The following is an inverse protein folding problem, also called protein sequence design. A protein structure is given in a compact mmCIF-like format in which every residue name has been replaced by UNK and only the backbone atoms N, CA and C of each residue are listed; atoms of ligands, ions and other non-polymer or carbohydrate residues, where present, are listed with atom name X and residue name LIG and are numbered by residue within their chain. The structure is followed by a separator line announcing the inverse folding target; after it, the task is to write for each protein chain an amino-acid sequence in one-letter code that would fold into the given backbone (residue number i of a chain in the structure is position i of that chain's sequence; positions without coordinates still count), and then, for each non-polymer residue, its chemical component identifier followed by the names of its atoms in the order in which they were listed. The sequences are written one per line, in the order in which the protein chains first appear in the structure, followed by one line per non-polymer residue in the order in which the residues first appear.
data_IF_495381595305
#
_entry.id   IF_495381595305
#
_cell.length_a   1.000
_cell.length_b   1.000
_cell.length_c   1.000
_cell.angle_alpha   90.00
_cell.angle_beta   90.00
_cell.angle_gamma   90.00
#
_symmetry.space_group_name_H-M   'P 1'
#
loop_
_entity.id
_entity.type
_entity.pdbx_description
1 polymer ?
#
# COMPACT_ATOMS: atom_id res chain seq x y z
N UNK A 1 -8.19 -3.28 26.77
CA UNK A 1 -7.27 -2.18 26.02
C UNK A 1 -7.60 -0.95 26.45
N UNK A 2 -6.98 -0.13 26.54
CA UNK A 2 -6.87 0.82 26.77
C UNK A 2 -7.37 1.93 25.85
N UNK A 3 -8.10 2.84 25.63
CA UNK A 3 -8.49 3.59 24.39
C UNK A 3 -7.84 4.59 24.53
N UNK A 4 -6.81 5.46 23.77
CA UNK A 4 -6.60 7.04 23.84
C UNK A 4 -6.84 7.62 22.37
N UNK A 5 -7.10 8.71 23.17
CA UNK A 5 -7.31 9.81 21.62
C UNK A 5 -5.33 10.45 21.08
N UNK A 6 -5.25 10.19 19.97
CA UNK A 6 -3.97 10.49 19.19
C UNK A 6 -4.44 12.33 18.44
N UNK A 7 -5.56 12.50 17.84
CA UNK A 7 -5.30 13.42 17.36
C UNK A 7 -7.11 13.59 17.16
N UNK A 8 -7.18 14.93 16.85
CA UNK A 8 -8.72 15.20 16.89
C UNK A 8 -9.15 16.20 15.61
N UNK A 9 -9.39 16.12 14.26
CA UNK A 9 -9.81 17.34 13.29
C UNK A 9 -11.52 17.60 13.38
N UNK A 10 -11.52 19.01 13.69
CA UNK A 10 -13.27 19.04 13.35
C UNK A 10 -13.34 20.28 12.58
N UNK A 11 -13.84 19.79 11.31
CA UNK A 11 -14.17 21.04 10.01
C UNK A 11 -15.39 21.50 10.30
N UNK A 12 -15.22 22.95 10.09
CA UNK A 12 -15.93 24.14 10.28
C UNK A 12 -15.74 25.08 9.17
N UNK A 13 -17.01 25.32 8.37
CA UNK A 13 -16.71 25.86 6.80
C UNK A 13 -16.21 25.12 6.45
N UNK A 14 -15.73 23.85 5.92
CA UNK A 14 -14.30 23.17 5.49
C UNK A 14 -12.97 23.71 5.63
N UNK A 15 -12.76 24.05 6.66
CA UNK A 15 -11.50 24.19 7.10
C UNK A 15 -11.11 23.33 8.88
N UNK A 16 -10.12 22.77 8.71
CA UNK A 16 -9.93 21.64 9.38
C UNK A 16 -8.91 22.59 10.28
N UNK A 17 -9.78 22.48 11.48
CA UNK A 17 -9.18 22.54 12.84
C UNK A 17 -8.79 21.68 14.33
N UNK A 18 -7.67 21.41 14.57
CA UNK A 18 -7.55 20.43 15.47
C UNK A 18 -7.54 21.12 16.96
N UNK A 19 -8.49 19.51 17.64
CA UNK A 19 -9.22 20.16 18.52
C UNK A 19 -8.96 19.08 19.57
N UNK A 20 -9.38 19.12 20.57
CA UNK A 20 -8.99 18.69 22.21
C UNK A 20 -10.45 17.70 22.85
N UNK A 21 -10.71 16.91 23.82
CA UNK A 21 -11.51 16.68 24.29
C UNK A 21 -12.01 17.56 25.40
N UNK A 22 -13.00 18.36 25.34
CA UNK A 22 -12.96 19.19 26.91
C UNK A 22 -12.92 18.48 28.31
N UNK A 23 -13.18 19.16 29.26
CA UNK A 23 -13.06 18.80 30.42
C UNK A 23 -13.45 17.63 31.08
N UNK A 24 -14.58 17.54 30.47
CA UNK A 24 -15.81 16.98 30.80
C UNK A 24 -16.55 16.05 29.84
N UNK A 25 -15.69 16.22 28.53
CA UNK A 25 -16.14 14.65 27.43
C UNK A 25 -14.80 14.04 27.63
N UNK A 26 -15.30 12.83 27.53
CA UNK A 26 -14.22 11.28 27.37
C UNK A 26 -14.38 10.91 26.11
N UNK A 27 -13.60 9.56 25.93
CA UNK A 27 -13.70 8.59 24.82
C UNK A 27 -15.03 7.39 25.64
N UNK A 28 -15.88 7.04 24.43
CA UNK A 28 -17.02 5.96 24.62
C UNK A 28 -16.12 4.97 24.30
N UNK A 29 -15.47 3.88 25.26
CA UNK A 29 -14.34 3.28 25.15
C UNK A 29 -15.71 1.64 24.99
N UNK A 30 -16.90 1.79 24.94
CA UNK A 30 -17.72 0.96 24.92
C UNK A 30 -17.90 0.91 23.25
N UNK A 31 -18.33 1.94 22.65
CA UNK A 31 -18.20 2.09 21.29
C UNK A 31 -17.12 1.68 20.21
N UNK A 32 -16.21 2.46 20.97
CA UNK A 32 -14.75 1.66 20.32
C UNK A 32 -14.43 0.65 20.72
N UNK A 33 -14.89 -0.43 21.42
CA UNK A 33 -14.92 -1.71 21.89
C UNK A 33 -15.92 -2.50 20.86
N UNK A 34 -17.04 -1.92 20.62
CA UNK A 34 -18.47 -2.05 19.47
C UNK A 34 -17.35 -2.09 18.08
N UNK A 35 -17.12 -0.77 17.87
CA UNK A 35 -16.45 -0.90 16.46
C UNK A 35 -15.03 -1.86 16.10
N UNK A 36 -14.35 -2.22 17.24
CA UNK A 36 -13.26 -2.93 17.29
C UNK A 36 -13.54 -4.43 16.74
N UNK A 37 -14.92 -4.60 17.66
CA UNK A 37 -15.47 -6.24 17.50
C UNK A 37 -16.03 -6.35 16.25
N UNK A 38 -17.03 -5.31 15.66
CA UNK A 38 -17.15 -5.11 14.47
C UNK A 38 -16.28 -5.54 12.59
N UNK A 39 -15.10 -4.96 13.14
CA UNK A 39 -14.17 -5.06 12.30
C UNK A 39 -13.42 -6.45 12.50
N UNK A 40 -13.38 -7.19 13.50
CA UNK A 40 -12.75 -8.36 13.60
C UNK A 40 -13.64 -9.35 13.14
N UNK A 41 -15.15 -8.83 13.01
CA UNK A 41 -16.42 -10.11 12.58
C UNK A 41 -16.71 -9.37 11.23
N UNK A 42 -15.94 -8.96 10.75
CA UNK A 42 -16.18 -8.39 8.97
C UNK A 42 -16.09 -9.61 7.83
N UNK A 43 -17.54 -9.99 7.44
CA UNK A 43 -17.15 -10.73 6.38
C UNK A 43 -17.44 -10.43 5.14
N UNK A 44 -16.47 -11.03 4.37
CA UNK A 44 -16.77 -10.84 2.80
C UNK A 44 -17.68 -11.61 2.29
N UNK A 45 -18.82 -11.34 1.46
CA UNK A 45 -20.07 -11.62 1.42
C UNK A 45 -19.50 -12.54 -0.63
N UNK A 46 -19.27 -10.45 -1.21
CA UNK A 46 -18.67 -11.10 -2.61
C UNK A 46 -17.45 -10.03 -2.44
N UNK A 47 -16.84 -10.64 -3.64
CA UNK A 47 -16.20 -10.04 -4.42
C UNK A 47 -16.17 -9.26 -6.10
N UNK A 48 -16.16 -8.21 -6.05
CA UNK A 48 -16.25 -7.75 -7.25
C UNK A 48 -15.40 -6.96 -8.39
N UNK A 49 -14.95 -7.58 -9.42
CA UNK A 49 -13.60 -6.90 -9.77
C UNK A 49 -13.86 -4.97 -10.30
N UNK A 50 -12.48 -4.48 -9.77
CA UNK A 50 -12.56 -3.22 -9.54
C UNK A 50 -12.78 -2.63 -11.13
N UNK A 51 -13.03 -1.58 -11.50
CA UNK A 51 -13.23 -1.10 -13.11
C UNK A 51 -11.53 -0.98 -13.46
N UNK A 52 -11.46 -0.94 -14.92
CA UNK A 52 -10.65 -0.68 -15.47
C UNK A 52 -10.17 0.66 -15.53
N UNK A 53 -9.10 1.34 -14.99
CA UNK A 53 -8.05 2.67 -14.79
C UNK A 53 -8.25 2.70 -13.36
N UNK A 54 -9.01 1.78 -12.48
CA UNK A 54 -9.04 2.42 -11.29
C UNK A 54 -7.69 1.63 -10.36
N UNK A 55 -6.38 2.57 -9.92
CA UNK A 55 -5.33 1.86 -9.33
C UNK A 55 -5.26 1.05 -7.92
N UNK A 56 -3.95 0.67 -7.77
CA UNK A 56 -4.23 -0.18 -6.46
C UNK A 56 -4.65 0.34 -5.96
N UNK A 57 -3.91 1.39 -5.77
CA UNK A 57 -4.02 2.81 -4.73
C UNK A 57 -4.78 3.77 -4.61
N UNK A 58 -6.22 3.49 -5.83
CA UNK A 58 -8.02 4.55 -5.83
C UNK A 58 -7.23 5.42 -6.60
N UNK A 59 -6.40 5.46 -7.18
CA UNK A 59 -5.93 6.59 -8.08
C UNK A 59 -6.74 6.35 -9.26
N UNK A 60 -7.55 7.51 -10.03
CA UNK A 60 -8.17 7.49 -11.00
C UNK A 60 -7.48 7.76 -12.17
N UNK A 61 -7.45 6.78 -13.12
CA UNK A 61 -6.55 7.42 -14.45
C UNK A 61 -7.59 7.96 -15.64
N UNK A 62 -6.95 8.38 -16.39
CA UNK A 62 -7.69 9.08 -17.29
C UNK A 62 -8.82 8.10 -18.18
N UNK A 63 -8.66 6.87 -18.19
CA UNK A 63 -9.56 5.78 -19.28
C UNK A 63 -10.63 6.25 -18.20
N UNK A 64 -10.66 6.06 -17.00
CA UNK A 64 -11.64 5.98 -16.38
C UNK A 64 -12.29 7.42 -15.92
N UNK A 65 -11.65 8.27 -15.69
CA UNK A 65 -12.19 9.54 -15.45
C UNK A 65 -13.22 10.00 -16.60
N UNK A 66 -12.66 9.61 -18.04
CA UNK A 66 -13.65 9.92 -19.27
C UNK A 66 -14.67 8.96 -19.54
N UNK A 67 -14.58 7.93 -18.59
CA UNK A 67 -15.42 6.82 -18.82
C UNK A 67 -16.76 7.16 -18.21
N UNK A 68 -18.14 7.76 -18.63
CA UNK A 68 -19.47 8.22 -17.59
C UNK A 68 -19.87 7.28 -17.25
N UNK A 69 -20.13 5.89 -18.13
CA UNK A 69 -20.69 5.10 -17.25
C UNK A 69 -20.15 4.48 -16.33
N UNK A 70 -18.75 4.37 -16.37
CA UNK A 70 -17.68 3.57 -14.98
C UNK A 70 -17.86 4.57 -13.89
N UNK A 71 -17.83 5.63 -14.28
CA UNK A 71 -18.40 6.94 -13.11
C UNK A 71 -19.52 6.62 -12.60
N UNK A 72 -20.23 6.69 -13.09
CA UNK A 72 -21.61 6.73 -12.69
C UNK A 72 -22.49 5.20 -12.13
N UNK A 73 -21.49 4.04 -12.55
CA UNK A 73 -21.62 2.68 -11.43
C UNK A 73 -20.90 2.79 -10.30
N UNK A 74 -19.36 3.95 -10.34
CA UNK A 74 -19.13 4.38 -9.03
C UNK A 74 -19.84 4.64 -7.49
N UNK A 75 -20.23 5.85 -8.59
CA UNK A 75 -21.13 7.14 -7.63
C UNK A 75 -22.45 6.19 -7.21
N UNK A 76 -22.94 5.15 -8.15
CA UNK A 76 -24.48 4.51 -7.45
C UNK A 76 -23.64 3.50 -6.51
N UNK A 77 -22.49 2.92 -6.41
CA UNK A 77 -22.07 2.11 -4.97
C UNK A 77 -20.81 3.06 -4.01
N UNK A 78 -21.83 4.11 -3.78
CA UNK A 78 -21.38 5.46 -3.03
C UNK A 78 -20.16 5.91 -3.21
N UNK A 79 -19.06 5.85 -4.00
CA UNK A 79 -17.93 6.11 -4.58
C UNK A 79 -17.78 7.36 -5.49
N UNK A 80 -16.98 8.60 -5.30
CA UNK A 80 -17.19 9.26 -6.04
C UNK A 80 -15.19 9.95 -6.42
N UNK A 81 -15.13 9.91 -7.96
CA UNK A 81 -14.04 10.69 -8.09
C UNK A 81 -13.53 11.96 -7.57
N UNK A 82 -12.77 12.83 -6.84
CA UNK A 82 -12.39 13.56 -6.46
C UNK A 82 -11.12 14.03 -6.70
N UNK A 83 -10.38 15.37 -7.16
CA UNK A 83 -9.19 15.90 -7.70
C UNK A 83 -8.58 15.23 -5.56
N UNK A 84 -7.56 14.76 -6.12
CA UNK A 84 -6.65 14.81 -4.67
C UNK A 84 -6.10 16.43 -3.94
N UNK A 85 -5.42 16.46 -2.81
CA UNK A 85 -5.36 17.35 -2.54
C UNK A 85 -4.42 18.22 -2.65
N UNK A 86 -3.05 17.40 -3.53
CA UNK A 86 -2.16 18.23 -4.52
C UNK A 86 -2.53 18.57 -5.66
N UNK A 87 -3.78 18.11 -6.23
CA UNK A 87 -4.16 18.73 -7.29
C UNK A 87 -3.54 18.12 -8.75
N UNK A 88 -2.47 16.96 -8.32
CA UNK A 88 -2.10 16.43 -9.52
C UNK A 88 -3.05 15.20 -10.28
N UNK A 89 -3.71 14.61 -9.50
CA UNK A 89 -4.43 13.43 -9.67
C UNK A 89 -5.73 13.64 -8.99
N UNK A 90 -6.49 12.53 -9.77
CA UNK A 90 -8.04 12.03 -9.00
C UNK A 90 -7.84 11.09 -8.05
N UNK A 91 -8.29 10.93 -7.38
CA UNK A 91 -8.59 9.95 -5.56
C UNK A 91 -10.03 9.72 -5.81
N UNK A 92 -10.43 8.33 -5.56
CA UNK A 92 -11.80 7.25 -5.35
C UNK A 92 -11.80 7.92 -3.84
N UNK A 93 -12.97 8.69 -3.45
CA UNK A 93 -13.47 8.92 -2.53
C UNK A 93 -14.57 8.71 -2.07
N UNK A 94 -14.87 8.24 -1.02
CA UNK A 94 -16.35 7.73 -0.48
C UNK A 94 -17.14 8.99 0.28
N UNK A 95 -18.50 8.86 0.04
CA UNK A 95 -19.23 9.43 0.62
C UNK A 95 -19.71 8.97 2.19
N UNK A 96 -19.68 7.74 2.64
CA UNK A 96 -20.15 7.38 3.93
C UNK A 96 -18.64 7.41 4.75
N UNK A 97 -17.86 8.14 5.04
CA UNK A 97 -16.66 8.18 4.74
C UNK A 97 -15.56 7.09 4.65
N UNK A 98 -14.46 7.42 5.62
CA UNK A 98 -13.10 6.16 5.76
C UNK A 98 -12.19 6.05 7.00
N UNK A 99 -12.01 4.59 6.82
CA UNK A 99 -11.37 4.32 8.11
C UNK A 99 -9.82 3.84 8.10
N UNK A 100 -9.11 4.33 8.49
CA UNK A 100 -6.88 4.18 8.63
C UNK A 100 -7.40 3.03 9.73
N UNK A 101 -7.02 1.67 9.14
CA UNK A 101 -6.03 0.76 10.57
C UNK A 101 -4.98 0.44 10.48
N UNK A 102 -4.09 0.86 11.38
CA UNK A 102 -2.34 0.14 11.03
C UNK A 102 -2.53 -0.05 12.21
N UNK A 103 -1.75 -1.56 11.25
CA UNK A 103 -1.18 -2.77 12.59
C UNK A 103 0.15 -2.42 12.50
N UNK A 104 0.35 -2.86 14.15
CA UNK A 104 1.73 -3.10 14.70
C UNK A 104 2.91 -3.76 13.28
N UNK A 105 2.68 -3.97 12.72
CA UNK A 105 3.41 -4.87 11.08
C UNK A 105 4.04 -3.99 10.27
N UNK A 106 3.27 -2.86 10.18
CA UNK A 106 3.50 -1.72 9.39
C UNK A 106 2.51 -1.55 8.61
N UNK A 107 1.48 -2.61 8.14
CA UNK A 107 0.61 -2.29 7.52
C UNK A 107 -0.58 -1.29 7.48
N UNK A 108 -0.89 -0.40 7.00
CA UNK A 108 -2.06 0.07 7.26
C UNK A 108 -2.92 0.01 6.33
N UNK A 109 -4.48 -0.48 6.49
CA UNK A 109 -5.31 -0.50 5.72
C UNK A 109 -6.12 0.82 5.39
N UNK A 110 -6.82 1.04 3.96
CA UNK A 110 -7.92 1.94 4.51
C UNK A 110 -9.03 1.63 3.74
N UNK A 111 -10.13 1.87 4.43
CA UNK A 111 -11.35 0.98 4.08
C UNK A 111 -12.28 2.22 3.66
N UNK A 112 -12.96 2.03 2.33
CA UNK A 112 -13.86 3.27 1.93
C UNK A 112 -14.87 2.62 2.18
N UNK A 113 -16.20 2.88 2.43
CA UNK A 113 -17.18 2.99 3.06
C UNK A 113 -18.23 3.27 1.75
N UNK A 114 -19.00 2.80 0.56
CA UNK A 114 -20.14 3.08 -0.40
C UNK A 114 -21.57 2.82 0.35
N UNK A 115 -22.21 2.43 -0.44
CA UNK A 115 -23.48 2.67 -0.26
C UNK A 115 -23.76 0.91 0.24
N UNK A 116 -25.45 0.86 0.96
CA UNK A 116 -25.63 -0.18 1.34
C UNK A 116 -26.39 -0.85 0.24
N UNK A 117 -26.49 -2.44 0.67
CA UNK A 117 -27.22 -3.24 -0.19
C UNK A 117 -28.37 -3.49 0.17
N UNK A 118 -29.17 -2.84 -0.58
CA UNK A 118 -30.97 -3.74 -0.21
C UNK A 118 -31.71 -2.72 0.39
N UNK A 119 -32.42 -3.27 0.86
CA UNK A 119 -32.89 -2.27 2.02
C UNK A 119 -32.53 -2.26 3.38
N UNK A 120 -32.74 -1.70 4.20
CA UNK A 120 -32.50 -1.51 5.74
C UNK A 120 -33.70 -2.09 6.06
N UNK A 121 -34.02 -3.16 6.19
CA UNK A 121 -35.28 -3.68 7.36
C UNK A 121 -34.46 -3.93 8.58
N UNK A 122 -35.60 -4.12 9.38
CA UNK A 122 -35.20 -4.54 10.75
C UNK A 122 -35.33 -5.38 11.34
N UNK A 123 -35.45 -6.38 10.57
CA UNK A 123 -35.37 -7.63 10.63
C UNK A 123 -34.15 -8.67 9.48
N UNK A 124 -33.37 -7.67 9.08
CA UNK A 124 -32.03 -8.10 8.68
C UNK A 124 -30.93 -8.80 9.81
N UNK A 125 -30.50 -9.99 9.25
CA UNK A 125 -29.44 -10.45 9.97
C UNK A 125 -28.35 -9.58 9.17
N UNK A 126 -27.69 -8.62 9.54
CA UNK A 126 -26.57 -7.86 8.65
C UNK A 126 -26.80 -6.84 8.04
N UNK A 127 -26.03 -6.14 7.86
CA UNK A 127 -26.02 -4.84 7.05
C UNK A 127 -25.18 -5.21 5.96
N UNK A 128 -25.41 -5.42 4.63
CA UNK A 128 -24.49 -5.22 3.63
C UNK A 128 -24.46 -4.35 3.09
N UNK A 129 -23.26 -3.97 3.08
CA UNK A 129 -22.68 -2.54 2.26
C UNK A 129 -21.48 -2.88 1.05
N UNK A 130 -21.28 -1.77 0.47
CA UNK A 130 -19.85 -1.79 -0.57
C UNK A 130 -18.73 -1.28 0.13
N UNK A 131 -17.77 -2.09 -0.19
CA UNK A 131 -16.88 -1.59 0.40
C UNK A 131 -15.17 -1.64 -0.88
N UNK A 132 -14.58 -0.33 -0.82
CA UNK A 132 -12.91 -0.49 -1.50
C UNK A 132 -12.10 -0.86 -0.25
N UNK A 133 -11.16 -1.70 -0.35
CA UNK A 133 -9.95 -1.60 0.67
C UNK A 133 -8.93 -1.64 -0.25
N UNK A 134 -7.80 -0.26 0.68
CA UNK A 134 -6.37 -1.08 0.21
C UNK A 134 -5.28 -0.97 1.30
N UNK A 135 -4.34 -1.47 0.63
CA UNK A 135 -3.29 -1.80 1.64
C UNK A 135 -2.25 -1.30 1.45
N UNK A 136 -1.45 -0.24 2.20
CA UNK A 136 -0.24 0.28 2.21
C UNK A 136 0.85 -0.08 3.55
N UNK A 137 2.63 0.50 2.98
CA UNK A 137 3.07 0.42 4.53
C UNK A 137 3.13 1.19 4.97
N UNK A 138 2.85 1.67 6.20
CA UNK A 138 3.61 2.79 7.17
C UNK A 138 4.68 2.79 7.13
N UNK A 139 5.72 3.73 6.79
CA UNK A 139 7.05 3.52 6.32
C UNK A 139 7.03 3.80 7.86
N UNK A 140 6.56 4.54 9.09
CA UNK A 140 6.86 5.34 10.12
C UNK A 140 7.01 3.83 11.69
N UNK A 141 5.63 3.23 10.88
CA UNK A 141 5.78 2.36 11.72
C UNK A 141 6.80 1.02 11.70
N UNK A 142 7.24 1.01 10.65
CA UNK A 142 8.32 0.03 10.17
C UNK A 142 9.72 0.72 10.94
N UNK A 143 10.37 -0.72 12.13
CA UNK A 143 11.80 -0.66 12.63
C UNK A 143 12.69 -0.77 11.84
N UNK A 144 14.05 0.29 11.29
CA UNK A 144 14.77 -0.06 10.73
C UNK A 144 15.16 -1.47 10.85
N UNK A 145 15.94 -2.18 9.80
CA UNK A 145 16.45 -3.49 10.10
C UNK A 145 17.97 -2.73 10.72
N UNK A 146 18.01 -3.04 12.12
CA UNK A 146 19.19 -3.51 12.93
C UNK A 146 20.47 -3.60 12.43
N UNK A 147 21.48 -2.55 11.54
CA UNK A 147 22.62 -2.57 10.97
C UNK A 147 22.95 -3.47 12.01
N UNK A 148 23.60 -4.72 11.73
CA UNK A 148 24.69 -5.68 12.15
C UNK A 148 25.71 -4.86 12.36
N UNK A 149 26.48 -4.76 13.51
CA UNK A 149 27.65 -4.12 13.42
C UNK A 149 28.68 -5.04 12.48
N UNK A 150 29.30 -3.86 11.34
CA UNK A 150 30.09 -4.90 10.18
C UNK A 150 31.69 -5.04 11.25
N UNK A 151 31.50 -6.15 11.58
CA UNK A 151 32.61 -7.05 11.67
C UNK A 151 33.55 -6.26 11.60
N UNK A 152 35.07 -5.88 11.95
CA UNK A 152 35.91 -5.14 11.65
C UNK A 152 36.47 -6.52 10.81
N UNK A 153 36.69 -6.48 9.41
CA UNK A 153 38.18 -7.00 8.38
C UNK A 153 39.06 -6.71 9.09
N UNK A 154 39.10 -7.68 9.75
CA UNK A 154 40.70 -7.91 10.12
C UNK A 154 42.03 -7.49 9.04
N UNK A 155 42.65 -6.65 8.29
CA UNK A 155 43.91 -6.33 7.77
C UNK A 155 44.54 -7.72 6.85
N UNK A 156 44.22 -8.43 5.95
CA UNK A 156 44.68 -9.60 5.34
C UNK A 156 46.32 -9.04 5.45
N UNK A 157 47.38 -10.08 6.14
CA UNK A 157 48.92 -9.49 6.28
C UNK A 157 49.00 -9.71 4.57
N UNK A 158 49.56 -9.18 4.12
CA UNK A 158 50.28 -9.58 2.94
C UNK A 158 51.71 -10.33 3.08
N UNK A 159 51.70 -11.15 2.78
CA UNK A 159 53.16 -11.99 2.56
C UNK A 159 53.95 -11.55 1.46
N UNK A 160 54.90 -11.32 1.68
CA UNK A 160 55.73 -11.09 0.70
C UNK A 160 55.85 -11.58 -0.26
N UNK A 161 55.79 -11.75 -1.91
CA UNK A 161 55.98 -12.06 -2.51
C UNK A 161 57.49 -12.71 -3.07
N UNK A 162 57.86 -13.67 -3.16
CA UNK A 162 59.29 -14.64 -3.86
C UNK A 162 59.37 -14.03 -4.66
N UNK A 163 61.15 -13.93 -5.18
CA UNK A 163 61.09 -13.53 -6.56
C UNK A 163 61.16 -14.39 -7.84
N UNK A 164 61.10 -13.72 -9.29
CA UNK A 164 60.62 -14.76 -10.33
C UNK A 164 61.97 -15.36 -10.24
N UNK A 165 61.69 -16.61 -10.89
CA UNK A 165 62.93 -17.31 -11.66
C UNK A 165 62.98 -17.19 -13.06
N UNK A 166 63.97 -16.56 -13.84
CA UNK A 166 64.24 -16.75 -15.13
C UNK A 166 64.21 -18.28 -15.66
N UNK A 167 63.44 -18.43 -16.43
CA UNK A 167 64.18 -19.49 -17.71
C UNK A 167 63.78 -19.40 -19.05
N UNK A 168 64.36 -19.60 -20.33
CA UNK A 168 64.35 -19.03 -21.70
C UNK A 168 63.84 -20.16 -22.25
N UNK A 169 63.29 -19.82 -23.15
CA UNK A 169 62.71 -20.15 -24.60
C UNK A 169 62.28 -21.56 -25.31
N UNK A 170 61.70 -22.48 -25.59
CA UNK A 170 62.29 -22.92 -26.41
C UNK A 170 60.43 -23.01 -27.96
N UNK A 171 61.61 -23.33 -29.06
CA UNK A 171 60.78 -22.91 -29.92
C UNK A 171 59.60 -23.84 -30.63
N UNK A 172 58.25 -23.98 -31.21
CA UNK A 172 58.89 -24.52 -32.51
C UNK A 172 57.09 -24.10 -32.97
N UNK A 173 56.77 -23.46 -33.77
CA UNK A 173 55.64 -23.38 -35.07
C UNK A 173 55.97 -24.44 -35.40
N UNK A 174 54.93 -24.58 -36.89
CA UNK A 174 53.80 -24.38 -37.25
C UNK A 174 52.45 -25.12 -37.42
N UNK A 175 51.23 -25.23 -37.97
CA UNK A 175 50.48 -25.47 -39.05
C UNK A 175 48.83 -25.81 -38.55
N UNK A 176 48.38 -24.75 -39.62
CA UNK A 176 47.70 -24.96 -40.70
C UNK A 176 46.28 -25.79 -40.52
N UNK A 177 45.83 -25.23 -41.17
CA UNK A 177 44.42 -25.82 -42.02
C UNK A 177 43.16 -25.87 -41.21
N UNK A 178 42.13 -25.29 -41.97
CA UNK A 178 41.16 -25.00 -43.01
C UNK A 178 39.96 -25.15 -42.56
N UNK A 179 38.93 -24.74 -43.54
CA UNK A 179 37.88 -24.42 -43.94
C UNK A 179 36.46 -24.98 -43.19
N UNK A 180 35.79 -24.14 -43.47
CA UNK A 180 34.08 -25.03 -43.91
C UNK A 180 33.12 -24.19 -43.41
N UNK A 181 32.72 -22.82 -43.82
CA UNK A 181 31.57 -22.42 -45.01
C UNK A 181 30.09 -23.15 -44.61
N UNK A 182 29.54 -22.72 -44.87
CA UNK A 182 28.03 -22.59 -45.42
C UNK A 182 26.77 -22.78 -44.22
N UNK A 183 25.59 -21.53 -44.11
CA UNK A 183 24.60 -21.44 -45.03
C UNK A 183 23.59 -22.07 -44.60
N UNK A 184 22.43 -20.81 -45.10
CA UNK A 184 21.21 -21.50 -44.57
C UNK A 184 20.45 -22.18 -43.65
N UNK A 185 19.30 -21.34 -43.77
CA UNK A 185 17.88 -20.83 -43.74
C UNK A 185 17.27 -19.96 -42.53
#
# INVERSE_FOLDING_TARGET
SAWGLGSMTQYKENEPTETTLAENEELNSQALNDLKFALDELEIDSVEKKPEGLGADLAVEANLANNVEGIRSLQQLGFFPVQNEAGDGIELLSANGEMHVSLQTGIQYVIRFGEIVGDISADAEGIQRYMVVTARLDEAMLTPPAVEPETPVEPETTEPAAPPSEDKPDDTDPKADDSGACQDE
#
